data_IF_352669426118
#
_entry.id   IF_352669426118
#
_cell.length_a   1.000
_cell.length_b   1.000
_cell.length_c   1.000
_cell.angle_alpha   90.00
_cell.angle_beta   90.00
_cell.angle_gamma   90.00
#
_symmetry.space_group_name_H-M   'P 1'
#
loop_
_entity.id
_entity.type
_entity.pdbx_description
1 polymer ?
#
# COMPACT_ATOMS: atom_id res chain seq x y z
N UNK A 1 6.73 16.79 7.55
CA UNK A 1 6.00 15.42 8.00
C UNK A 1 7.00 14.19 8.41
N UNK A 2 6.89 13.47 9.75
CA UNK A 2 7.84 12.33 10.36
C UNK A 2 7.74 11.32 9.14
N UNK A 3 9.30 10.52 9.01
CA UNK A 3 9.16 9.63 8.87
C UNK A 3 9.83 8.44 9.61
N UNK A 4 9.37 7.04 9.45
CA UNK A 4 9.77 5.78 10.33
C UNK A 4 11.55 5.88 10.11
N UNK A 5 12.11 5.29 11.63
CA UNK A 5 13.42 5.57 11.31
C UNK A 5 14.10 4.02 10.51
N UNK A 6 15.66 4.63 10.10
CA UNK A 6 16.16 3.45 9.28
C UNK A 6 15.95 1.93 10.19
N UNK A 7 16.34 1.90 11.19
CA UNK A 7 16.33 0.93 12.33
C UNK A 7 14.68 0.14 12.61
N UNK A 8 14.01 1.25 12.65
CA UNK A 8 12.47 0.56 12.77
C UNK A 8 12.10 0.18 11.60
N UNK A 9 12.44 0.78 10.38
CA UNK A 9 11.87 0.12 8.87
C UNK A 9 12.63 -1.47 8.84
N UNK A 10 14.34 -1.89 9.61
CA UNK A 10 14.85 -2.60 9.18
C UNK A 10 14.22 -3.72 10.09
N UNK A 11 13.80 -2.95 11.55
CA UNK A 11 12.51 -4.16 12.50
C UNK A 11 11.58 -4.65 11.95
N UNK A 12 10.55 -3.94 11.25
CA UNK A 12 9.66 -4.38 10.43
C UNK A 12 9.85 -5.08 8.99
N UNK A 13 10.78 -5.03 8.49
CA UNK A 13 10.94 -6.28 7.39
C UNK A 13 11.28 -7.09 7.57
N UNK A 14 11.84 -7.47 8.77
CA UNK A 14 12.29 -8.92 9.80
C UNK A 14 10.32 -9.78 10.12
N UNK A 15 9.98 -8.11 10.62
CA UNK A 15 8.55 -8.65 10.88
C UNK A 15 7.63 -9.04 9.76
N UNK A 16 7.38 -8.74 8.77
CA UNK A 16 6.94 -9.16 7.60
C UNK A 16 6.87 -10.08 7.12
N UNK A 17 8.25 -10.81 6.96
CA UNK A 17 8.98 -11.37 5.84
C UNK A 17 8.05 -13.04 5.69
N UNK A 18 7.59 -13.79 6.60
CA UNK A 18 7.04 -14.36 6.86
C UNK A 18 5.65 -14.72 6.67
N UNK A 19 4.69 -13.46 6.50
CA UNK A 19 3.81 -13.25 5.66
C UNK A 19 3.87 -12.50 4.33
N UNK A 20 4.76 -11.90 3.70
CA UNK A 20 5.31 -11.42 2.65
C UNK A 20 5.66 -12.02 1.51
N UNK A 21 4.87 -13.30 1.34
CA UNK A 21 5.45 -14.59 0.66
C UNK A 21 5.65 -14.17 -0.87
N UNK A 22 5.03 -13.16 -1.52
CA UNK A 22 4.98 -12.26 -2.92
C UNK A 22 6.10 -11.02 -3.24
N UNK A 23 6.30 -10.97 -1.31
CA UNK A 23 7.76 -9.72 -1.72
C UNK A 23 6.99 -8.46 -1.75
N UNK A 24 5.43 -7.92 -1.63
CA UNK A 24 5.34 -6.86 -1.68
C UNK A 24 5.02 -5.62 -0.37
N UNK A 25 5.44 -6.01 0.87
CA UNK A 25 5.31 -5.27 1.58
C UNK A 25 7.05 -4.72 1.75
N UNK A 26 8.08 -5.87 1.83
CA UNK A 26 9.74 -6.20 1.69
C UNK A 26 9.70 -5.25 0.60
N UNK A 27 8.89 -4.29 -0.51
CA UNK A 27 9.61 -3.94 -1.76
C UNK A 27 9.40 -2.34 -1.37
N UNK A 28 8.20 -2.18 -0.50
CA UNK A 28 8.21 -0.72 -0.10
C UNK A 28 9.00 -0.04 0.98
N UNK A 29 9.10 -1.61 1.70
CA UNK A 29 9.87 -1.26 3.12
C UNK A 29 11.67 -1.00 2.69
N UNK A 30 11.93 -1.94 1.81
CA UNK A 30 13.70 -2.09 1.32
C UNK A 30 13.47 -0.81 0.06
N UNK A 31 12.78 -0.58 -0.18
CA UNK A 31 12.56 0.66 -1.10
C UNK A 31 13.41 2.11 -0.44
N UNK A 32 12.93 1.99 0.84
CA UNK A 32 12.66 3.23 2.05
C UNK A 32 13.78 3.36 2.82
N UNK A 33 14.89 2.13 2.53
CA UNK A 33 16.16 1.97 3.48
C UNK A 33 17.68 2.93 2.85
N UNK A 34 18.48 3.64 3.75
CA UNK A 34 19.33 4.00 2.86
C UNK A 34 20.49 2.80 2.12
N UNK A 35 21.53 3.10 1.67
CA UNK A 35 22.37 2.59 0.98
C UNK A 35 23.24 1.47 2.43
N UNK A 36 23.24 1.98 4.02
CA UNK A 36 24.22 1.28 4.56
C UNK A 36 22.56 0.41 5.20
N UNK A 37 21.74 0.69 5.61
CA UNK A 37 20.81 -0.46 5.87
C UNK A 37 20.40 -1.15 5.56
N UNK A 38 20.12 -0.92 4.29
CA UNK A 38 19.74 -2.25 2.59
C UNK A 38 20.61 -2.93 2.39
N UNK A 39 21.95 -2.75 2.59
CA UNK A 39 22.97 -3.52 2.51
C UNK A 39 22.71 -4.65 3.69
N UNK A 40 22.14 -4.62 4.85
CA UNK A 40 22.04 -5.75 5.82
C UNK A 40 21.14 -6.82 4.78
N UNK A 41 20.19 -6.20 4.03
CA UNK A 41 19.33 -7.63 3.24
C UNK A 41 19.86 -7.85 2.30
N UNK A 42 20.48 -6.88 1.42
CA UNK A 42 21.22 -7.13 0.40
C UNK A 42 22.96 -6.88 0.40
N UNK A 43 23.69 -7.50 0.73
CA UNK A 43 25.08 -7.07 0.60
C UNK A 43 25.92 -6.75 -0.33
N UNK A 44 25.50 -7.28 -1.72
CA UNK A 44 25.93 -7.04 -2.68
C UNK A 44 25.67 -5.93 -3.57
N UNK A 45 24.80 -5.24 -3.19
CA UNK A 45 24.14 -3.83 -3.56
C UNK A 45 25.31 -2.26 -3.55
N UNK A 46 25.71 -2.59 -4.80
CA UNK A 46 25.91 -1.42 -5.15
C UNK A 46 26.04 0.58 -4.78
N UNK A 47 26.49 1.31 -4.22
CA UNK A 47 26.16 3.09 -4.99
C UNK A 47 25.64 3.47 -6.00
N UNK A 48 26.42 2.32 -6.84
CA UNK A 48 25.58 2.35 -8.81
C UNK A 48 23.97 2.20 -8.96
N UNK A 49 23.66 1.08 -7.97
CA UNK A 49 22.78 0.46 -7.47
C UNK A 49 21.81 0.62 -7.42
N UNK A 50 21.90 1.67 -6.48
CA UNK A 50 20.56 2.10 -5.34
C UNK A 50 20.48 3.55 -5.69
N UNK A 51 19.08 3.48 -5.09
CA UNK A 51 18.62 5.62 -5.02
C UNK A 51 18.87 5.72 -3.65
N UNK A 52 18.73 6.81 -3.43
CA UNK A 52 18.31 7.70 -1.91
C UNK A 52 17.38 7.39 -1.59
N UNK A 53 17.52 6.93 -0.60
CA UNK A 53 16.28 6.70 0.12
C UNK A 53 15.22 8.41 0.38
N UNK A 54 13.88 7.77 -0.15
CA UNK A 54 13.30 9.38 -0.27
C UNK A 54 13.09 9.99 0.82
N UNK A 55 12.63 11.22 0.83
CA UNK A 55 12.29 11.84 2.22
C UNK A 55 10.86 12.00 1.98
N UNK A 56 10.15 12.65 3.20
CA UNK A 56 9.12 12.85 3.25
C UNK A 56 7.98 13.17 2.71
N UNK A 57 8.93 14.33 1.74
CA UNK A 57 7.83 14.30 0.69
C UNK A 57 7.82 13.49 -0.23
N UNK A 58 9.11 12.76 -0.66
CA UNK A 58 9.05 12.21 -2.25
C UNK A 58 8.11 10.46 -1.77
N UNK A 59 8.59 10.34 -0.58
CA UNK A 59 7.36 9.18 -0.11
C UNK A 59 5.92 9.54 -0.03
N UNK A 60 5.50 10.72 0.39
CA UNK A 60 4.28 10.77 0.23
C UNK A 60 3.76 10.58 -1.44
N UNK A 61 4.40 10.91 -2.05
CA UNK A 61 4.34 11.57 -3.99
C UNK A 61 4.19 10.31 -4.14
N UNK A 62 5.31 9.28 -3.91
CA UNK A 62 5.01 7.89 -4.50
C UNK A 62 3.92 7.20 -4.07
N UNK A 63 3.35 7.51 -2.77
CA UNK A 63 1.82 6.78 -2.09
C UNK A 63 0.44 7.53 -2.61
N UNK A 64 0.80 8.76 -2.87
CA UNK A 64 -0.05 9.44 -3.69
C UNK A 64 -0.57 9.16 -4.86
N UNK A 65 0.46 8.34 -5.80
CA UNK A 65 0.43 8.47 -7.13
C UNK A 65 0.02 6.75 -7.12
N UNK A 66 0.62 6.03 -5.78
CA UNK A 66 0.38 4.21 -6.05
C UNK A 66 -1.05 4.41 -5.25
N UNK A 67 -1.77 4.92 -4.91
CA UNK A 67 -3.09 5.24 -4.31
C UNK A 67 -4.36 5.28 -5.65
N UNK A 68 -3.80 6.48 -6.44
CA UNK A 68 -4.42 6.57 -8.16
C UNK A 68 -4.45 5.35 -8.90
N UNK A 69 -3.28 4.53 -8.54
CA UNK A 69 -2.65 3.33 -9.48
C UNK A 69 -3.74 2.38 -8.87
N UNK A 70 -3.78 1.89 -7.01
CA UNK A 70 -4.62 1.03 -6.59
C UNK A 70 -5.80 0.89 -6.72
N UNK A 71 -6.53 2.32 -7.28
CA UNK A 71 -8.10 2.73 -7.25
C UNK A 71 -8.28 1.74 -8.95
N UNK A 72 -7.36 2.05 -9.82
CA UNK A 72 -7.48 1.66 -11.30
C UNK A 72 -7.74 0.01 -11.13
N UNK A 73 -6.64 -0.67 -9.96
CA UNK A 73 -6.57 -1.88 -10.13
C UNK A 73 -7.49 -2.80 -9.59
N UNK A 74 -8.72 -1.86 -8.68
CA UNK A 74 -9.71 -2.30 -8.37
C UNK A 74 -11.11 -2.12 -9.32
N UNK A 75 -10.91 -1.22 -9.99
CA UNK A 75 -11.74 -0.90 -10.84
C UNK A 75 -12.00 -1.77 -12.40
N UNK A 76 -10.71 -2.51 -12.28
CA UNK A 76 -10.32 -3.39 -13.37
C UNK A 76 -10.30 -5.04 -12.71
N UNK A 77 -10.90 -4.80 -11.99
CA UNK A 77 -10.81 -6.12 -11.31
C UNK A 77 -9.85 -7.15 -11.18
N UNK A 78 -8.54 -6.39 -10.81
CA UNK A 78 -7.24 -6.77 -10.97
C UNK A 78 -6.95 -8.03 -9.63
N UNK A 79 -7.13 -8.51 -9.07
CA UNK A 79 -7.17 -9.58 -7.85
C UNK A 79 -6.04 -9.28 -7.42
N UNK A 80 -5.09 -10.08 -8.15
CA UNK A 80 -3.45 -9.98 -7.34
C UNK A 80 -3.14 -8.69 -6.90
N UNK A 81 -3.53 -7.64 -8.24
CA UNK A 81 -2.75 -6.55 -8.16
C UNK A 81 -3.57 -5.86 -7.18
N UNK A 82 -4.75 -5.64 -7.19
CA UNK A 82 -5.25 -5.29 -5.88
C UNK A 82 -4.62 -5.90 -4.41
N UNK A 83 -4.45 -6.91 -4.39
CA UNK A 83 -3.93 -7.21 -3.22
C UNK A 83 -2.73 -6.96 -2.85
N UNK A 84 -2.00 -6.96 -3.97
CA UNK A 84 -0.54 -6.03 -3.94
C UNK A 84 -0.71 -4.55 -3.36
N UNK A 85 -1.81 -3.69 -3.93
CA UNK A 85 -1.97 -2.64 -4.18
C UNK A 85 -2.31 -2.11 -2.48
N UNK A 86 -3.17 -3.10 -1.86
CA UNK A 86 -3.44 -2.51 -0.66
C UNK A 86 -2.42 -2.89 0.31
N UNK A 87 -1.04 -4.04 0.04
CA UNK A 87 -0.43 -4.51 0.82
C UNK A 87 0.53 -3.20 1.22
N UNK A 88 0.68 -2.67 -0.19
CA UNK A 88 1.76 -1.83 -0.38
C UNK A 88 1.35 -0.28 -0.21
N UNK A 89 0.02 -0.06 -0.03
CA UNK A 89 -0.39 1.61 0.98
C UNK A 89 -0.41 1.44 2.28
N UNK A 90 -0.17 0.06 2.75
CA UNK A 90 -0.13 -0.30 4.26
C UNK A 90 0.95 0.03 4.85
N UNK A 91 1.99 -0.48 4.29
CA UNK A 91 3.26 0.16 4.31
C UNK A 91 3.95 1.85 3.77
N UNK A 92 3.53 2.07 3.02
CA UNK A 92 3.37 3.47 2.47
C UNK A 92 3.07 4.35 3.78
N UNK A 93 1.54 4.16 4.48
CA UNK A 93 0.87 4.59 5.38
C UNK A 93 1.49 4.71 7.01
N UNK A 94 2.38 3.47 7.08
CA UNK A 94 3.36 2.87 8.14
C UNK A 94 4.52 3.85 7.79
N UNK A 95 5.13 3.77 7.17
CA UNK A 95 6.50 4.18 6.66
C UNK A 95 6.61 5.95 6.99
N UNK A 96 5.34 6.92 6.65
CA UNK A 96 4.69 8.17 6.94
C UNK A 96 4.57 8.26 8.28
N UNK A 97 4.09 7.59 9.11
CA UNK A 97 3.99 7.64 10.47
C UNK A 97 2.59 7.84 10.65
N UNK A 98 1.49 7.32 10.08
CA UNK A 98 0.47 7.50 9.67
C UNK A 98 -0.60 5.97 10.25
N UNK A 99 0.06 5.84 11.72
CA UNK A 99 -0.80 4.52 12.71
C UNK A 99 -2.50 5.05 12.36
N UNK A 100 -2.88 5.77 12.16
CA UNK A 100 -4.28 6.11 12.30
C UNK A 100 -4.87 5.39 10.74
N UNK A 101 -4.03 5.80 9.65
CA UNK A 101 -4.32 5.38 8.53
C UNK A 101 -4.19 4.01 8.66
N UNK A 102 -2.88 3.42 9.38
CA UNK A 102 -2.19 1.72 8.77
C UNK A 102 -3.99 1.34 10.00
N UNK A 103 -4.34 1.76 11.08
CA UNK A 103 -5.65 0.82 12.07
C UNK A 103 -6.93 1.40 11.07
N UNK A 104 -7.08 1.82 10.46
CA UNK A 104 -8.40 2.49 9.79
C UNK A 104 -7.97 0.97 8.40
N UNK A 105 -7.13 1.14 7.43
CA UNK A 105 -6.61 -0.06 6.84
C UNK A 105 -7.29 -1.01 7.02
N UNK A 106 -6.80 -1.36 8.47
CA UNK A 106 -6.84 -2.94 9.24
C UNK A 106 -8.10 -3.19 9.45
N UNK A 107 -8.84 -2.26 9.85
CA UNK A 107 -10.14 -2.13 10.59
C UNK A 107 -11.16 -2.57 9.04
N UNK A 108 -10.68 -1.73 8.13
CA UNK A 108 -11.95 -2.27 6.79
C UNK A 108 -11.66 -3.40 6.25
N UNK A 109 -12.73 -4.49 5.54
CA UNK A 109 -12.91 -5.45 5.05
C UNK A 109 -11.54 -5.35 3.42
N UNK A 110 -11.56 -6.98 3.30
CA UNK A 110 -10.66 -6.72 2.16
C UNK A 110 -11.55 -6.96 0.98
N UNK A 111 -13.35 -7.17 1.30
CA UNK A 111 -14.08 -6.90 0.14
C UNK A 111 -13.78 -6.01 -1.01
N UNK A 112 -14.29 -6.92 -2.28
CA UNK A 112 -14.38 -5.84 -3.76
C UNK A 112 -13.29 -5.61 -4.06
N UNK A 113 -11.93 -6.04 -4.15
CA UNK A 113 -10.64 -6.28 -4.02
C UNK A 113 -9.88 -5.26 -3.21
N UNK A 114 -10.34 -5.16 -1.78
CA UNK A 114 -9.60 -4.35 -1.05
C UNK A 114 -10.00 -2.84 -1.23
N UNK A 115 -10.83 -2.35 -1.96
CA UNK A 115 -11.86 -1.48 -2.13
C UNK A 115 -12.21 -0.55 -0.89
N UNK A 116 -12.69 -1.16 0.28
CA UNK A 116 -12.74 -0.55 1.62
C UNK A 116 -11.43 -0.13 2.38
N UNK A 117 -10.82 -0.69 2.17
CA UNK A 117 -9.61 -0.52 2.51
C UNK A 117 -8.42 0.93 1.87
N UNK A 118 -8.49 0.69 0.58
CA UNK A 118 -8.11 1.72 0.12
C UNK A 118 -8.84 2.58 -0.05
N UNK A 119 -9.97 2.98 0.03
CA UNK A 119 -10.83 4.16 0.52
C UNK A 119 -10.47 4.81 1.87
N UNK A 120 -10.48 3.94 2.78
CA UNK A 120 -9.42 4.18 3.64
C UNK A 120 -8.47 5.30 4.25
N UNK A 121 -7.55 3.95 2.90
CA UNK A 121 -6.24 4.97 3.09
C UNK A 121 -6.16 6.49 2.18
N UNK A 122 -7.73 6.65 1.20
CA UNK A 122 -7.43 7.76 0.37
C UNK A 122 -8.06 9.10 1.35
N UNK A 123 -9.10 8.48 2.34
CA UNK A 123 -9.87 9.52 3.59
C UNK A 123 -8.66 9.67 4.59
N UNK A 124 -7.99 9.26 4.77
CA UNK A 124 -6.88 9.43 5.55
C UNK A 124 -5.78 10.08 5.41
N UNK A 125 -5.52 10.55 3.66
CA UNK A 125 -4.32 11.11 3.58
C UNK A 125 -5.10 12.42 2.91
N UNK A 126 -6.61 13.03 2.86
CA UNK A 126 -7.77 13.90 2.30
C UNK A 126 -6.78 13.68 0.76
N UNK A 127 -7.32 12.39 0.18
CA UNK A 127 -7.22 12.21 -1.41
C UNK A 127 -7.95 12.27 -1.61
N UNK A 128 -9.17 11.23 -0.77
CA UNK A 128 -10.67 11.79 -1.42
C UNK A 128 -10.79 9.73 -2.11
N UNK A 129 -12.50 9.78 -2.78
CA UNK A 129 -12.42 8.48 -3.12
C UNK A 129 -12.99 9.03 -4.33
N UNK A 130 -13.23 8.48 -5.63
CA UNK A 130 -14.10 8.81 -7.15
C UNK A 130 -15.70 8.48 -6.92
N UNK A 131 -16.27 9.52 -7.03
CA UNK A 131 -17.81 9.63 -6.99
C UNK A 131 -18.01 8.92 -8.18
N UNK A 132 -18.24 7.85 -7.96
CA UNK A 132 -18.58 7.05 -9.34
C UNK A 132 -19.09 5.99 -8.29
N UNK A 133 -20.69 5.55 -8.91
CA UNK A 133 -20.96 4.11 -8.61
C UNK A 133 -21.09 3.28 -8.61
N UNK A 134 -19.92 2.93 -9.30
CA UNK A 134 -19.55 1.15 -8.98
C UNK A 134 -18.33 1.12 -8.14
N UNK A 135 -17.64 1.76 -7.90
CA UNK A 135 -16.70 2.27 -7.12
C UNK A 135 -17.02 2.43 -5.14
N UNK A 136 -18.19 3.31 -5.41
CA UNK A 136 -19.01 3.95 -4.08
C UNK A 136 -19.50 2.15 -3.57
N UNK A 137 -19.89 1.36 -4.53
CA UNK A 137 -20.71 0.16 -4.13
C UNK A 137 -19.89 -0.58 -3.38
N UNK A 138 -18.42 -1.17 -4.39
CA UNK A 138 -17.22 -1.24 -3.91
C UNK A 138 -16.47 -1.30 -2.68
N UNK A 139 -16.13 0.04 -2.51
CA UNK A 139 -16.21 0.81 -0.85
C UNK A 139 -17.01 0.70 0.55
N UNK A 140 -18.19 0.38 -0.20
CA UNK A 140 -19.46 -0.37 0.79
C UNK A 140 -19.11 -1.67 0.69
N UNK A 141 -18.81 -2.63 0.41
CA UNK A 141 -18.73 -4.35 0.67
C UNK A 141 -19.13 -4.66 -0.47
N UNK A 142 -20.27 -4.07 -1.16
CA UNK A 142 -21.53 -4.82 -2.19
C UNK A 142 -20.79 -4.71 -3.76
N UNK A 143 -21.09 -5.71 -4.37
CA UNK A 143 -20.73 -5.69 -5.68
C UNK A 143 -20.75 -4.81 -6.77
N UNK A 144 -20.01 -4.69 -7.44
CA UNK A 144 -19.33 -3.26 -8.33
C UNK A 144 -21.03 -3.07 -9.53
N UNK A 145 -21.77 -3.91 -10.03
CA UNK A 145 -22.92 -4.29 -10.35
C UNK A 145 -23.72 -5.28 -9.45
N UNK A 146 -25.18 -5.19 -9.44
CA UNK A 146 -26.07 -6.31 -8.69
C UNK A 146 -25.52 -8.06 -9.53
N UNK A 147 -25.20 -7.77 -10.55
CA UNK A 147 -25.08 -9.26 -11.03
C UNK A 147 -23.52 -9.65 -11.70
N UNK A 148 -22.32 -9.13 -11.20
CA UNK A 148 -21.47 -8.85 -11.48
C UNK A 148 -20.53 -10.20 -11.73
N UNK A 149 -20.48 -10.08 -13.22
CA UNK A 149 -19.70 -11.63 -13.63
C UNK A 149 -18.20 -11.93 -13.23
N UNK A 150 -17.34 -10.88 -13.14
CA UNK A 150 -15.59 -10.71 -12.65
C UNK A 150 -15.72 -11.32 -11.53
N UNK A 151 -16.71 -11.26 -10.62
CA UNK A 151 -16.11 -11.84 -9.29
C UNK A 151 -16.31 -11.41 -8.04
N UNK A 152 -16.71 -10.13 -8.08
CA UNK A 152 -17.65 -8.87 -7.20
C UNK A 152 -18.63 -9.69 -6.64
N UNK A 153 -18.45 -10.32 -5.35
CA UNK A 153 -19.54 -10.51 -4.57
C UNK A 153 -19.55 -12.34 -4.61
N UNK A 154 -18.68 -13.15 -4.96
CA UNK A 154 -18.94 -14.50 -4.58
C UNK A 154 -17.30 -14.61 -3.86
#
# INVERSE_FOLDING_TARGET
MKLRTQDEIAVRIRAVADADIFGFRSEVLLGALDLEHVRRFNPEITAADWRDAPDAAGLLAEAESYHTFAIGKIRDHRGISALRSVAKLGEYAWLLCRDDVVVAMDAAPYEQYGAPKVKSFGVGFDLGWPDEPELNRMAAGDGCCPDCEEGCGR
#
